data_IF_437310252371
#
_entry.id   IF_437310252371
#
_cell.length_a   1.000
_cell.length_b   1.000
_cell.length_c   1.000
_cell.angle_alpha   90.00
_cell.angle_beta   90.00
_cell.angle_gamma   90.00
#
_symmetry.space_group_name_H-M   'P 1'
#
loop_
_entity.id
_entity.type
_entity.pdbx_description
1 polymer ?
#
# COMPACT_ATOMS: atom_id res chain seq x y z
N UNK A 1 -9.65 3.57 -21.00
CA UNK A 1 -8.98 3.31 -19.90
C UNK A 1 -10.04 3.35 -18.85
N UNK A 2 -9.17 2.32 -18.38
CA UNK A 2 -10.45 1.40 -17.20
C UNK A 2 -10.97 1.92 -15.81
N UNK A 3 -10.58 2.66 -15.82
CA UNK A 3 -10.43 3.81 -14.60
C UNK A 3 -10.69 5.01 -14.85
N UNK A 4 -11.76 5.99 -14.59
CA UNK A 4 -11.78 7.63 -14.15
C UNK A 4 -11.22 7.93 -13.19
N UNK A 5 -10.10 8.31 -12.90
CA UNK A 5 -9.10 9.03 -11.77
C UNK A 5 -8.27 8.07 -11.65
N UNK A 6 -7.76 8.12 -10.14
CA UNK A 6 -6.64 7.05 -9.35
C UNK A 6 -7.54 5.78 -8.71
N UNK A 7 -6.90 4.90 -8.72
CA UNK A 7 -7.66 3.57 -8.17
C UNK A 7 -7.79 3.28 -6.95
N UNK A 8 -8.46 2.32 -5.85
CA UNK A 8 -8.44 2.32 -4.35
C UNK A 8 -7.29 1.07 -4.61
N UNK A 9 -6.43 0.77 -3.65
CA UNK A 9 -5.90 -0.55 -3.31
C UNK A 9 -5.38 -0.31 -1.85
N UNK A 10 -4.19 -0.75 -1.15
CA UNK A 10 -3.89 -0.99 -0.18
C UNK A 10 -4.22 0.01 0.92
N UNK A 11 -3.80 1.28 0.56
CA UNK A 11 -4.39 2.18 1.42
C UNK A 11 -5.66 2.51 1.88
N UNK A 12 -7.07 2.03 1.26
CA UNK A 12 -8.18 1.19 1.81
C UNK A 12 -7.99 0.80 2.98
N UNK A 13 -7.24 -0.35 3.08
CA UNK A 13 -6.83 -1.17 4.55
C UNK A 13 -7.19 0.06 5.85
N UNK A 14 -6.02 1.17 5.63
CA UNK A 14 -5.43 1.87 6.89
C UNK A 14 -7.23 2.54 7.23
N UNK A 15 -7.40 3.23 5.72
CA UNK A 15 -8.76 4.13 6.11
C UNK A 15 -10.08 2.98 6.77
N UNK A 16 -10.13 2.11 6.28
CA UNK A 16 -10.94 0.90 7.28
C UNK A 16 -10.63 0.66 8.70
N UNK A 17 -9.29 0.07 9.09
CA UNK A 17 -8.92 0.16 10.26
C UNK A 17 -9.39 1.54 11.34
N UNK A 18 -8.84 2.91 10.89
CA UNK A 18 -9.23 4.13 11.78
C UNK A 18 -10.37 4.54 11.56
N UNK A 19 -10.96 4.32 10.52
CA UNK A 19 -12.22 4.76 10.68
C UNK A 19 -13.08 3.54 11.51
N UNK A 20 -13.04 2.31 10.89
CA UNK A 20 -13.35 1.49 12.11
C UNK A 20 -12.80 1.70 13.45
N UNK A 21 -12.08 2.20 13.89
CA UNK A 21 -12.01 1.90 15.16
C UNK A 21 -12.74 3.70 16.03
N UNK A 22 -12.54 4.60 14.78
CA UNK A 22 -13.69 6.03 15.00
C UNK A 22 -15.03 5.86 15.40
N UNK A 23 -15.49 4.43 14.67
CA UNK A 23 -16.85 3.87 14.56
C UNK A 23 -17.20 3.53 16.18
N UNK A 24 -16.07 2.50 16.41
CA UNK A 24 -16.68 2.00 17.36
C UNK A 24 -16.52 2.99 18.78
N UNK A 25 -15.98 3.77 18.64
CA UNK A 25 -16.53 5.13 19.96
C UNK A 25 -18.21 5.86 20.27
N UNK A 26 -18.91 5.24 18.72
CA UNK A 26 -19.74 5.75 18.80
C UNK A 26 -19.97 7.11 17.93
N UNK A 27 -18.77 6.94 17.57
CA UNK A 27 -19.04 8.22 16.16
C UNK A 27 -20.05 8.37 15.20
N UNK A 28 -20.44 9.76 15.16
CA UNK A 28 -21.94 9.62 14.22
C UNK A 28 -20.96 9.12 12.52
N UNK A 29 -21.68 8.98 12.04
CA UNK A 29 -21.85 9.04 9.72
C UNK A 29 -21.18 9.75 9.11
N UNK A 30 -21.11 10.99 9.85
CA UNK A 30 -20.76 12.33 9.20
C UNK A 30 -18.81 12.32 9.73
N UNK A 31 -18.91 11.97 10.98
CA UNK A 31 -17.69 11.88 11.56
C UNK A 31 -16.51 11.13 11.23
N UNK A 32 -17.38 9.78 10.51
CA UNK A 32 -16.63 8.50 10.07
C UNK A 32 -16.57 9.00 8.65
N UNK A 33 -17.07 9.29 8.34
CA UNK A 33 -16.78 10.00 6.35
C UNK A 33 -16.12 11.04 6.75
N UNK A 34 -15.33 11.95 7.49
CA UNK A 34 -15.30 13.40 6.91
C UNK A 34 -13.44 12.92 7.79
N UNK A 35 -13.48 11.69 8.48
CA UNK A 35 -12.26 11.28 8.86
C UNK A 35 -11.73 10.52 7.85
N UNK A 36 -12.94 9.38 7.47
CA UNK A 36 -12.19 8.71 6.09
C UNK A 36 -11.54 9.74 4.92
N UNK A 37 -12.41 10.15 4.54
CA UNK A 37 -11.75 11.25 3.57
C UNK A 37 -10.32 11.93 3.93
N UNK A 38 -10.31 12.33 4.82
CA UNK A 38 -9.06 12.89 5.63
C UNK A 38 -8.45 11.63 5.61
N UNK A 39 -7.70 11.04 6.01
CA UNK A 39 -7.48 9.47 5.98
C UNK A 39 -6.52 9.46 4.35
N UNK A 40 -7.91 9.37 3.74
CA UNK A 40 -7.77 9.14 2.32
C UNK A 40 -7.33 10.40 1.13
N UNK A 41 -7.14 11.20 1.57
CA UNK A 41 -6.31 12.30 0.91
C UNK A 41 -4.68 12.12 1.42
N UNK A 42 -4.34 11.60 2.77
CA UNK A 42 -3.31 12.00 3.09
C UNK A 42 -2.41 10.74 3.02
N UNK A 43 -3.06 9.52 1.93
CA UNK A 43 -2.40 8.47 1.94
C UNK A 43 -2.10 8.18 0.13
N UNK A 44 -0.90 7.52 0.20
CA UNK A 44 -0.86 7.40 -1.01
C UNK A 44 -0.09 6.21 -1.56
N UNK A 45 -0.27 5.56 -2.52
CA UNK A 45 -0.41 3.85 -2.94
C UNK A 45 0.59 3.81 -4.00
N UNK A 46 1.58 3.05 -4.19
CA UNK A 46 2.05 2.33 -6.08
C UNK A 46 2.65 1.51 -5.72
N UNK A 47 2.24 0.47 -6.53
CA UNK A 47 3.02 -0.81 -6.76
C UNK A 47 3.27 -1.56 -8.07
N UNK A 48 4.11 -2.34 -7.74
CA UNK A 48 4.54 -3.39 -8.94
C UNK A 48 4.89 -4.32 -8.70
N UNK A 49 4.70 -5.29 -10.19
CA UNK A 49 4.06 -7.06 -10.27
C UNK A 49 5.31 -7.50 -11.46
N UNK A 50 5.86 -8.24 -11.29
CA UNK A 50 6.20 -9.34 -12.19
C UNK A 50 5.94 -10.28 -12.47
N UNK A 51 4.94 -10.38 -12.41
CA UNK A 51 3.74 -11.65 -13.28
C UNK A 51 2.33 -11.27 -12.77
N UNK A 52 1.68 -11.52 -14.15
CA UNK A 52 0.30 -11.50 -14.09
C UNK A 52 -0.53 -12.34 -12.92
N UNK A 53 -1.80 -12.20 -12.10
CA UNK A 53 -2.67 -13.52 -11.74
C UNK A 53 -3.47 -13.91 -12.78
N UNK A 54 -3.71 -15.20 -12.28
CA UNK A 54 -5.00 -15.95 -12.97
C UNK A 54 -6.03 -16.27 -12.26
N UNK A 55 -7.26 -15.66 -12.98
CA UNK A 55 -8.36 -16.16 -12.39
C UNK A 55 -8.83 -17.36 -12.64
N UNK A 56 -9.53 -18.22 -11.49
CA UNK A 56 -9.56 -19.35 -12.13
C UNK A 56 -10.30 -19.72 -13.07
N UNK A 57 -11.64 -19.15 -13.02
CA UNK A 57 -12.64 -19.28 -14.24
C UNK A 57 -11.90 -18.83 -15.86
N UNK A 58 -10.79 -18.07 -15.80
CA UNK A 58 -10.12 -17.72 -16.96
C UNK A 58 -9.34 -18.84 -17.64
N UNK A 59 -8.87 -19.66 -16.13
CA UNK A 59 -7.50 -20.60 -16.34
C UNK A 59 -6.23 -20.34 -17.21
N UNK A 60 -6.05 -18.83 -17.37
CA UNK A 60 -4.90 -17.97 -17.97
C UNK A 60 -4.59 -16.77 -17.45
N UNK A 61 -3.59 -16.29 -17.17
CA UNK A 61 -3.29 -14.73 -16.87
C UNK A 61 -3.83 -13.82 -17.12
N UNK A 62 -4.33 -13.19 -16.35
CA UNK A 62 -5.13 -11.92 -16.57
C UNK A 62 -4.28 -10.61 -17.86
N UNK A 63 -3.05 -10.75 -17.93
CA UNK A 63 -2.26 -9.80 -19.24
C UNK A 63 -1.24 -10.65 -19.33
N UNK A 64 -0.57 -10.60 -20.25
CA UNK A 64 0.70 -10.87 -20.79
C UNK A 64 2.31 -10.14 -20.49
N UNK A 65 2.86 -10.46 -19.47
CA UNK A 65 4.06 -10.31 -19.28
C UNK A 65 5.57 -10.88 -19.16
N UNK A 66 6.46 -10.34 -19.35
CA UNK A 66 7.63 -11.27 -19.97
C UNK A 66 8.54 -11.67 -18.37
N UNK A 67 9.26 -12.74 -18.65
CA UNK A 67 10.30 -13.46 -17.37
C UNK A 67 11.29 -12.41 -16.66
N UNK A 68 11.48 -11.46 -17.75
CA UNK A 68 12.68 -10.26 -17.86
C UNK A 68 11.82 -8.92 -17.37
N UNK A 69 10.43 -8.94 -17.23
CA UNK A 69 9.52 -7.64 -17.03
C UNK A 69 9.03 -7.46 -15.70
N UNK A 70 8.63 -6.47 -15.81
CA UNK A 70 8.06 -5.60 -14.80
C UNK A 70 7.07 -4.77 -15.13
N UNK A 71 5.79 -4.71 -14.11
CA UNK A 71 4.67 -3.70 -14.30
C UNK A 71 4.98 -2.70 -13.64
N UNK A 72 5.16 -1.46 -13.64
CA UNK A 72 4.79 -0.46 -12.53
C UNK A 72 3.95 0.54 -12.55
N UNK A 73 2.71 -0.13 -10.97
CA UNK A 73 1.46 0.62 -11.20
C UNK A 73 0.31 -0.10 -11.69
N UNK A 74 0.62 -1.45 -11.50
CA UNK A 74 -0.45 -2.46 -12.15
C UNK A 74 -1.44 -1.97 -10.80
N UNK A 75 -2.87 -2.56 -11.50
CA UNK A 75 -3.99 -2.29 -10.42
C UNK A 75 -4.30 -3.87 -9.67
N UNK A 76 -5.19 -3.84 -9.01
CA UNK A 76 -5.45 -5.05 -7.90
C UNK A 76 -6.18 -6.28 -8.52
N UNK A 77 -6.70 -6.09 -10.16
CA UNK A 77 -7.20 -6.86 -11.05
C UNK A 77 -6.57 -6.96 -11.97
N UNK A 78 -5.43 -6.65 -12.12
CA UNK A 78 -4.28 -7.13 -13.55
C UNK A 78 -5.05 -6.01 -14.35
N UNK A 79 -5.18 -4.89 -14.01
CA UNK A 79 -5.09 -3.28 -15.12
C UNK A 79 -4.03 -2.83 -15.36
N UNK A 80 -3.57 -2.87 -16.55
CA UNK A 80 -2.70 -2.38 -17.29
C UNK A 80 -1.55 -1.28 -16.27
N UNK A 81 -0.18 -1.18 -15.59
CA UNK A 81 0.36 -0.31 -15.38
C UNK A 81 0.44 1.31 -16.19
N UNK A 82 1.57 1.96 -15.69
CA UNK A 82 1.92 2.95 -16.31
C UNK A 82 2.67 2.90 -16.91
N UNK A 83 3.59 1.68 -17.04
CA UNK A 83 4.73 1.41 -17.63
C UNK A 83 5.38 0.05 -17.15
N UNK A 84 5.74 -0.48 -18.33
CA UNK A 84 6.51 -2.15 -18.65
C UNK A 84 8.22 -1.72 -18.53
N UNK A 85 9.27 -2.59 -18.05
CA UNK A 85 10.58 -2.23 -17.96
C UNK A 85 11.13 -3.49 -17.88
N UNK A 86 12.32 -3.57 -17.83
CA UNK A 86 13.34 -5.10 -17.83
C UNK A 86 13.49 -4.93 -16.05
N UNK A 87 13.48 -6.06 -15.40
CA UNK A 87 13.37 -6.35 -13.67
C UNK A 87 14.28 -5.69 -13.78
N UNK A 88 14.51 -4.74 -12.66
CA UNK A 88 15.46 -4.04 -11.77
C UNK A 88 16.13 -4.62 -10.47
N UNK A 89 17.16 -3.86 -9.97
CA UNK A 89 17.12 -4.11 -8.27
C UNK A 89 16.17 -3.71 -7.76
N UNK A 90 16.13 -4.16 -5.99
CA UNK A 90 15.18 -3.98 -5.37
C UNK A 90 15.46 -2.35 -5.20
N UNK A 91 16.61 -1.58 -4.94
CA UNK A 91 16.82 -0.63 -4.62
C UNK A 91 16.41 0.45 -5.43
N UNK A 92 16.38 0.21 -7.21
CA UNK A 92 15.57 0.98 -7.74
C UNK A 92 14.09 0.98 -8.10
N UNK A 93 14.10 -0.09 -8.03
CA UNK A 93 12.24 -0.38 -7.74
C UNK A 93 12.01 0.33 -6.68
N UNK A 94 12.02 0.45 -6.00
CA UNK A 94 11.85 0.66 -4.34
C UNK A 94 11.72 2.67 -4.37
N UNK A 95 13.19 3.00 -5.25
CA UNK A 95 13.21 4.48 -5.39
C UNK A 95 12.01 4.91 -6.46
N UNK A 96 11.71 4.12 -7.47
CA UNK A 96 10.73 4.72 -8.12
C UNK A 96 9.16 4.28 -7.73
N UNK A 97 8.96 3.71 -7.06
CA UNK A 97 8.09 3.69 -5.96
C UNK A 97 8.18 4.80 -5.13
N UNK A 98 8.39 5.27 -4.42
CA UNK A 98 8.72 6.31 -3.25
C UNK A 98 8.98 7.26 -3.84
N UNK A 99 9.45 7.80 -5.32
CA UNK A 99 9.37 8.96 -6.31
C UNK A 99 7.89 9.50 -6.21
N UNK A 100 7.05 8.00 -6.62
CA UNK A 100 5.97 8.88 -7.25
C UNK A 100 4.95 9.48 -5.72
N UNK A 101 4.83 8.44 -4.88
CA UNK A 101 4.45 8.26 -3.51
C UNK A 101 4.70 9.52 -3.03
N UNK A 102 6.02 10.22 -2.96
CA UNK A 102 6.38 11.18 -2.35
C UNK A 102 6.37 12.73 -2.50
N UNK A 103 6.60 12.38 -4.28
CA UNK A 103 5.86 13.85 -5.44
C UNK A 103 4.92 14.12 -5.12
N UNK A 104 3.90 13.01 -5.13
CA UNK A 104 2.23 13.61 -4.49
C UNK A 104 1.98 14.35 -3.50
N UNK A 105 2.55 12.93 -2.54
CA UNK A 105 2.30 13.24 -0.78
C UNK A 105 2.86 14.41 -0.49
N UNK A 106 4.26 14.30 -0.10
CA UNK A 106 4.77 15.69 0.27
C UNK A 106 4.94 16.01 1.41
N UNK A 107 5.32 14.58 2.08
CA UNK A 107 5.25 14.72 3.47
C UNK A 107 5.94 16.29 3.65
N UNK A 108 6.01 16.32 4.93
CA UNK A 108 6.88 17.71 6.09
C UNK A 108 8.54 16.89 6.16
N UNK A 109 8.95 18.00 6.79
CA UNK A 109 10.64 17.48 7.16
C UNK A 109 9.73 17.18 8.72
N UNK A 110 10.51 15.96 9.02
CA UNK A 110 10.57 15.47 10.29
C UNK A 110 8.77 14.58 10.73
N UNK A 111 8.04 13.97 9.41
CA UNK A 111 6.84 14.36 9.56
C UNK A 111 6.55 12.48 9.77
N UNK A 112 6.22 12.03 10.80
CA UNK A 112 5.59 10.62 10.82
C UNK A 112 4.79 10.00 9.73
N UNK A 113 5.09 8.87 9.69
CA UNK A 113 4.34 8.22 8.41
C UNK A 113 4.00 6.63 8.92
N UNK A 114 3.08 6.13 8.56
CA UNK A 114 2.80 4.30 8.63
C UNK A 114 3.35 4.19 7.49
N UNK A 115 4.52 3.07 7.22
CA UNK A 115 5.03 2.30 6.08
C UNK A 115 4.01 1.04 6.20
N UNK A 116 3.17 0.89 5.10
CA UNK A 116 3.07 -0.29 4.76
C UNK A 116 3.61 -1.03 3.43
N UNK A 117 4.12 -2.29 3.39
CA UNK A 117 4.91 -3.35 2.41
C UNK A 117 3.26 -3.94 2.13
N UNK A 118 2.73 -4.16 0.82
CA UNK A 118 1.69 -4.89 0.89
C UNK A 118 2.11 -6.29 -0.10
N UNK A 119 2.14 -7.31 -0.25
CA UNK A 119 2.46 -8.21 -0.90
C UNK A 119 0.80 -9.14 -1.97
N UNK A 120 1.12 -8.71 -3.32
CA UNK A 120 0.04 -9.12 -4.34
C UNK A 120 -0.28 -10.87 -3.79
N UNK A 121 0.73 -11.42 -3.60
CA UNK A 121 -0.08 -12.87 -2.93
C UNK A 121 0.63 -13.88 -3.11
N UNK A 122 1.53 -13.94 -4.55
CA UNK A 122 3.03 -14.25 -5.02
C UNK A 122 4.11 -14.12 -4.65
N UNK A 123 4.47 -12.94 -3.96
CA UNK A 123 5.93 -12.54 -3.50
C UNK A 123 5.96 -13.44 -2.17
N UNK A 124 7.33 -14.03 -1.71
CA UNK A 124 7.66 -14.20 -0.31
C UNK A 124 7.57 -12.96 0.88
N UNK A 125 7.42 -13.05 1.81
CA UNK A 125 7.84 -12.69 2.90
C UNK A 125 9.01 -12.28 3.08
N UNK A 126 9.95 -12.75 3.12
CA UNK A 126 11.13 -12.12 2.82
C UNK A 126 11.61 -10.90 2.18
N UNK A 127 11.16 -11.21 0.83
CA UNK A 127 10.84 -10.31 -0.21
C UNK A 127 10.66 -8.77 0.10
N UNK A 128 9.50 -9.09 0.72
CA UNK A 128 8.27 -7.76 1.25
C UNK A 128 9.28 -7.20 2.80
N UNK A 129 10.14 -7.69 3.16
CA UNK A 129 10.62 -7.08 4.04
C UNK A 129 12.46 -6.48 3.58
N UNK A 130 12.46 -7.01 2.18
CA UNK A 130 13.51 -6.61 1.38
C UNK A 130 12.72 -5.18 0.79
N UNK A 131 11.95 -5.28 0.33
CA UNK A 131 11.14 -3.69 -0.06
C UNK A 131 10.77 -2.58 1.52
N UNK A 132 10.65 -3.19 2.68
CA UNK A 132 10.45 -2.30 3.72
C UNK A 132 11.88 -1.57 3.74
N UNK A 133 12.65 -2.70 3.75
CA UNK A 133 13.74 -2.05 4.12
C UNK A 133 14.54 -0.90 3.13
N UNK A 134 14.99 -0.96 2.02
CA UNK A 134 14.78 -0.19 0.98
C UNK A 134 13.85 1.03 1.19
N UNK A 135 12.68 1.08 1.11
CA UNK A 135 11.49 2.05 1.79
C UNK A 135 11.71 3.00 2.81
N UNK A 136 12.56 2.20 3.84
CA UNK A 136 12.46 3.05 5.57
C UNK A 136 13.98 3.61 4.92
N UNK A 137 15.04 3.21 4.13
CA UNK A 137 16.06 4.15 4.12
C UNK A 137 15.93 5.40 3.18
N UNK A 138 14.87 5.27 2.17
CA UNK A 138 14.74 6.11 1.29
C UNK A 138 13.67 7.82 2.71
N UNK A 139 12.93 6.90 3.35
CA UNK A 139 12.33 7.97 4.40
C UNK A 139 13.46 8.87 5.48
N UNK A 140 14.47 7.52 5.38
CA UNK A 140 15.44 8.28 6.47
C UNK A 140 15.98 9.46 6.11
N UNK A 141 16.42 9.48 4.40
CA UNK A 141 17.39 9.81 4.41
C UNK A 141 16.69 11.31 3.38
N UNK A 142 15.41 11.14 3.67
CA UNK A 142 14.68 12.41 3.44
C UNK A 142 13.48 13.21 4.65
N UNK A 143 14.58 12.50 5.73
CA UNK A 143 13.62 12.80 7.41
C UNK A 143 12.29 12.82 7.76
N UNK A 144 11.85 11.71 7.38
CA UNK A 144 10.55 11.38 7.29
C UNK A 144 10.49 10.04 8.21
N UNK A 145 9.93 10.15 9.33
CA UNK A 145 9.68 9.12 10.45
C UNK A 145 9.13 8.04 10.15
N UNK A 146 10.01 6.61 9.76
CA UNK A 146 8.77 5.37 10.01
C UNK A 146 8.02 5.27 11.94
N UNK A 147 6.60 6.04 12.08
CA UNK A 147 6.39 5.46 13.47
C UNK A 147 5.67 4.15 13.47
N UNK A 148 5.12 3.74 12.41
CA UNK A 148 4.10 2.72 12.46
C UNK A 148 4.42 2.38 10.90
N UNK A 149 4.13 0.76 10.94
CA UNK A 149 4.74 -0.01 9.97
C UNK A 149 3.64 -1.51 9.97
N UNK A 150 3.38 -1.81 8.88
CA UNK A 150 2.80 -3.08 8.67
C UNK A 150 3.15 -3.72 7.19
N UNK A 151 3.74 -5.24 7.18
CA UNK A 151 4.12 -5.67 6.27
C UNK A 151 3.53 -7.43 6.20
N UNK A 152 3.44 -7.72 4.79
CA UNK A 152 2.48 -8.69 4.65
C UNK A 152 1.39 -8.59 3.24
N UNK A 153 0.56 -10.07 3.51
CA UNK A 153 -0.56 -9.88 2.14
C UNK A 153 -1.77 -9.36 2.55
N UNK A 154 -2.40 -8.04 2.39
CA UNK A 154 -3.51 -7.72 2.98
C UNK A 154 -4.62 -7.41 2.01
N UNK A 155 -4.11 -6.59 0.98
CA UNK A 155 -4.65 -6.24 -0.37
C UNK A 155 -4.50 -6.82 -1.33
N UNK A 156 -4.23 -8.10 -1.89
CA UNK A 156 -3.73 -8.77 -2.51
C UNK A 156 -4.59 -8.88 -3.91
N UNK A 157 -3.66 -9.37 -5.24
CA UNK A 157 -4.37 -9.25 -6.36
C UNK A 157 -3.85 -11.27 -7.10
N UNK A 158 -5.06 -12.27 -6.04
CA UNK A 158 -4.62 -13.71 -6.34
C UNK A 158 -3.44 -13.98 -6.36
N UNK A 159 -2.58 -14.54 -7.21
CA UNK A 159 -1.45 -15.07 -7.21
C UNK A 159 -0.37 -14.24 -7.65
N UNK A 160 -0.84 -13.34 -7.86
CA UNK A 160 0.24 -12.27 -8.43
C UNK A 160 1.58 -11.78 -7.69
N UNK A 161 2.67 -12.50 -8.23
CA UNK A 161 4.06 -11.79 -7.67
C UNK A 161 4.30 -10.24 -7.80
N UNK A 162 4.27 -9.64 -6.42
CA UNK A 162 4.26 -8.19 -7.03
C UNK A 162 4.16 -7.54 -5.53
N UNK A 163 4.67 -6.36 -5.15
CA UNK A 163 3.78 -5.85 -4.34
C UNK A 163 3.53 -4.60 -4.43
N UNK A 164 3.11 -3.22 -3.24
CA UNK A 164 3.07 -2.07 -3.51
C UNK A 164 3.43 -1.35 -1.86
N UNK A 165 3.66 -0.13 -1.91
CA UNK A 165 3.80 0.78 -0.64
C UNK A 165 3.13 1.61 -0.57
N UNK A 166 2.47 1.79 0.49
CA UNK A 166 2.15 2.84 0.93
C UNK A 166 2.28 3.57 2.12
N UNK A 167 2.10 4.85 2.04
CA UNK A 167 2.77 5.75 2.97
C UNK A 167 1.31 6.69 2.88
N UNK A 168 1.28 6.91 4.18
CA UNK A 168 -0.27 7.39 5.67
C UNK A 168 0.62 8.60 6.25
N UNK A 169 0.74 9.67 5.92
CA UNK A 169 0.85 10.85 6.91
C UNK A 169 0.28 10.49 8.37
N UNK A 170 1.08 10.50 9.25
CA UNK A 170 0.28 10.18 11.20
C UNK A 170 -0.20 11.86 11.69
N UNK A 171 -1.05 12.31 11.71
CA UNK A 171 -0.82 12.58 13.01
C UNK A 171 -1.32 11.89 14.89
N UNK A 172 -2.08 13.19 15.47
CA UNK A 172 -2.39 12.32 16.72
C UNK A 172 -3.44 11.75 16.85
N UNK A 173 -4.53 12.33 15.95
CA UNK A 173 -5.95 11.30 15.48
C UNK A 173 -5.79 10.13 15.35
N UNK A 174 -4.65 9.86 13.59
CA UNK A 174 -4.89 8.77 13.12
C UNK A 174 -3.21 7.63 14.09
N UNK A 175 -3.05 8.43 14.61
CA UNK A 175 -2.29 7.19 15.65
C UNK A 175 -3.04 6.72 16.41
N UNK A 176 -3.69 7.37 17.49
CA UNK A 176 -5.34 7.06 18.35
C UNK A 176 -5.72 5.52 17.22
N UNK A 177 -6.42 6.12 16.39
CA UNK A 177 -7.05 5.37 15.73
C UNK A 177 -6.54 3.90 15.65
N UNK A 178 -5.28 4.31 14.90
CA UNK A 178 -4.41 3.08 14.45
C UNK A 178 -4.11 2.18 15.95
N UNK A 179 -3.68 2.60 16.49
CA UNK A 179 -2.94 1.79 17.76
C UNK A 179 -4.54 1.51 18.40
N UNK A 180 -5.52 1.66 18.34
CA UNK A 180 -6.33 0.89 19.12
C UNK A 180 -6.59 -0.41 18.66
N UNK A 181 -7.45 -0.91 19.81
CA UNK A 181 -7.62 -2.43 19.80
C UNK A 181 -8.08 -2.92 18.50
N UNK A 182 -7.80 -3.98 18.45
CA UNK A 182 -8.40 -4.20 16.68
C UNK A 182 -8.35 -5.99 16.97
N UNK A 183 -9.71 -6.79 16.79
CA UNK A 183 -9.99 -8.28 16.53
C UNK A 183 -10.64 -8.54 15.26
N UNK A 184 -9.87 -8.88 13.68
CA UNK A 184 -10.26 -9.47 12.82
C UNK A 184 -9.68 -10.83 12.49
N UNK A 185 -9.55 -11.37 11.18
CA UNK A 185 -8.79 -12.57 11.12
C UNK A 185 -7.38 -12.27 10.62
N UNK A 186 -7.58 -10.45 10.15
CA UNK A 186 -5.87 -10.53 9.58
C UNK A 186 -5.42 -9.10 9.98
N UNK A 187 -6.16 -8.60 11.21
CA UNK A 187 -5.49 -7.67 12.15
C UNK A 187 -5.82 -7.75 13.48
N UNK A 188 -4.67 -7.82 14.14
CA UNK A 188 -4.77 -8.64 15.82
C UNK A 188 -3.94 -7.74 16.76
N UNK A 189 -4.38 -6.81 17.60
CA UNK A 189 -3.24 -6.29 18.68
C UNK A 189 -4.35 -5.64 19.69
N UNK A 190 -3.44 -5.20 20.64
CA UNK A 190 -4.41 -4.70 22.16
C UNK A 190 -5.52 -5.69 22.96
N UNK A 191 -5.23 -6.72 22.49
CA UNK A 191 -5.95 -7.48 23.22
C UNK A 191 -5.76 -7.89 24.87
#
# INVERSE_FOLDING_TARGET
TFTTGRRGVAGTMIVEKTVGSLAETGASLEECKNFGDYVNKITGSMGVAFTSCTVPAAGKPTFDIGADEMEFGVGIHGEPGRKREKIKTANEITSELMTAILGDLKPENNQEVLLHINGFGGTPLMELYLLFNEAKKILDHNNIKVTRSLVGNYTTSLDMAGGSITITKLDEKIIEHWDSPVHTAALRWGI
#
